data_IF_558141190812
#
_entry.id   IF_558141190812
#
_cell.length_a   1.000
_cell.length_b   1.000
_cell.length_c   1.000
_cell.angle_alpha   90.00
_cell.angle_beta   90.00
_cell.angle_gamma   90.00
#
_symmetry.space_group_name_H-M   'P 1'
#
loop_
_entity.id
_entity.type
_entity.pdbx_description
1 polymer ?
#
# COMPACT_ATOMS: atom_id res chain seq x y z
N UNK A 1 -13.39 23.55 18.15
CA UNK A 1 -12.81 23.45 18.10
C UNK A 1 -12.51 23.69 17.88
N UNK A 2 -12.01 24.27 17.56
CA UNK A 2 -11.46 24.79 17.13
C UNK A 2 -10.90 25.54 16.55
N UNK A 3 -10.74 25.93 17.46
CA UNK A 3 -10.38 26.73 17.01
C UNK A 3 -9.67 27.52 17.42
N UNK A 4 -9.29 27.88 17.51
CA UNK A 4 -8.10 27.73 17.24
C UNK A 4 -8.29 28.94 15.90
N UNK A 5 -7.23 30.45 16.78
CA UNK A 5 -8.01 31.23 15.51
C UNK A 5 -7.27 30.88 14.32
N UNK A 6 -6.55 31.28 13.85
CA UNK A 6 -5.74 30.73 12.60
C UNK A 6 -5.97 29.29 13.16
N UNK A 7 -6.48 29.40 14.01
CA UNK A 7 -6.55 27.95 13.91
C UNK A 7 -6.92 26.93 13.08
N UNK A 8 -8.01 26.57 12.98
CA UNK A 8 -8.52 25.54 12.08
C UNK A 8 -8.49 25.63 11.02
N UNK A 9 -8.80 26.95 10.39
CA UNK A 9 -9.08 26.97 8.98
C UNK A 9 -7.96 27.02 8.33
N UNK A 10 -6.84 28.06 9.27
CA UNK A 10 -5.82 27.82 8.59
C UNK A 10 -4.51 27.10 8.36
N UNK A 11 -4.55 26.36 9.32
CA UNK A 11 -4.16 24.93 9.22
C UNK A 11 -4.45 23.92 8.19
N UNK A 12 -6.08 24.15 7.68
CA UNK A 12 -6.38 23.46 6.71
C UNK A 12 -6.08 23.91 5.62
N UNK A 13 -5.55 25.48 5.22
CA UNK A 13 -4.90 25.83 4.18
C UNK A 13 -3.73 25.39 4.31
N UNK A 14 -2.55 25.56 5.23
CA UNK A 14 -1.51 25.39 5.24
C UNK A 14 -1.36 23.97 5.52
N UNK A 15 -1.86 22.76 5.55
CA UNK A 15 -2.18 21.67 5.09
C UNK A 15 -2.47 21.22 3.92
N UNK A 16 -1.86 21.66 2.97
CA UNK A 16 -3.15 22.02 1.18
C UNK A 16 -3.64 20.64 1.32
N UNK A 17 -3.19 19.87 1.07
CA UNK A 17 -3.83 18.54 0.80
C UNK A 17 -3.33 17.31 1.40
N UNK A 18 -4.73 16.90 2.44
CA UNK A 18 -4.33 15.60 3.17
C UNK A 18 -4.15 14.69 1.93
N UNK A 19 -3.36 13.92 2.09
CA UNK A 19 -3.24 12.29 1.65
C UNK A 19 -4.29 11.98 1.52
N UNK A 20 -4.91 11.76 0.23
CA UNK A 20 -6.18 10.72 -0.07
C UNK A 20 -6.02 9.43 0.11
N UNK A 21 -6.95 9.07 0.99
CA UNK A 21 -6.18 6.93 1.19
C UNK A 21 -6.75 6.73 -0.48
N UNK A 22 -5.86 5.73 -0.55
CA UNK A 22 -6.11 5.19 -2.12
C UNK A 22 -6.08 3.75 -1.71
N UNK A 23 -6.59 2.88 -2.73
CA UNK A 23 -6.01 1.39 -2.71
C UNK A 23 -4.73 1.11 -2.52
N UNK A 24 -4.19 0.08 -2.01
CA UNK A 24 -2.73 -0.22 -2.14
C UNK A 24 -2.42 -1.57 -1.50
N UNK A 25 -1.42 -1.95 -1.53
CA UNK A 25 -1.48 -3.42 -1.69
C UNK A 25 -0.11 -3.48 -0.89
N UNK A 26 0.26 -4.91 0.28
CA UNK A 26 1.36 -5.25 0.77
C UNK A 26 1.47 -6.59 0.76
N UNK A 27 3.00 -6.53 0.41
CA UNK A 27 3.18 -8.40 -0.04
C UNK A 27 4.42 -8.75 1.26
N UNK A 28 3.99 -9.66 2.20
CA UNK A 28 4.83 -10.19 3.06
C UNK A 28 5.39 -11.25 2.44
N UNK A 29 6.71 -11.32 2.06
CA UNK A 29 7.49 -12.13 1.61
C UNK A 29 8.49 -12.43 2.93
N UNK A 30 8.05 -14.16 3.10
CA UNK A 30 8.90 -14.45 3.99
C UNK A 30 9.86 -15.66 3.82
N UNK A 31 11.08 -16.12 4.51
CA UNK A 31 11.51 -17.11 4.34
C UNK A 31 12.02 -17.96 5.73
N UNK A 32 12.26 -19.17 5.70
CA UNK A 32 12.74 -20.23 7.04
C UNK A 32 14.50 -19.82 7.49
N UNK A 33 14.83 -19.26 8.42
CA UNK A 33 15.57 -19.29 8.55
C UNK A 33 16.95 -19.84 9.42
N UNK A 34 17.15 -21.24 9.45
CA UNK A 34 17.86 -22.05 10.06
C UNK A 34 17.60 -21.58 11.74
N UNK A 35 18.30 -20.90 11.98
CA UNK A 35 18.39 -20.15 13.73
C UNK A 35 17.62 -19.56 14.32
N UNK A 36 17.49 -18.68 12.89
CA UNK A 36 16.46 -17.62 13.47
C UNK A 36 15.07 -17.77 13.29
N UNK A 37 14.38 -18.66 12.84
CA UNK A 37 13.16 -18.65 12.75
C UNK A 37 12.80 -18.38 11.40
N UNK A 38 12.40 -17.51 11.37
CA UNK A 38 11.42 -16.84 10.51
C UNK A 38 12.15 -15.34 9.87
N UNK A 39 12.58 -15.12 8.95
CA UNK A 39 12.92 -13.29 8.21
C UNK A 39 11.71 -13.50 7.50
N UNK A 40 11.36 -12.25 7.43
CA UNK A 40 10.66 -11.28 6.45
C UNK A 40 11.16 -10.29 5.77
N UNK A 41 10.93 -9.79 4.48
CA UNK A 41 11.82 -9.14 3.38
C UNK A 41 11.19 -7.82 3.83
N UNK A 42 12.10 -6.51 3.79
CA UNK A 42 11.55 -5.37 4.16
C UNK A 42 12.39 -3.98 3.53
N UNK A 43 11.78 -3.28 3.21
CA UNK A 43 12.97 -2.23 2.26
C UNK A 43 12.89 -0.72 3.27
N UNK A 44 14.02 -0.22 2.98
CA UNK A 44 13.60 1.19 3.55
C UNK A 44 13.10 2.22 3.00
N UNK A 45 11.98 3.06 3.33
CA UNK A 45 11.35 3.92 2.18
C UNK A 45 12.54 5.05 1.39
N UNK A 46 12.62 5.33 0.58
CA UNK A 46 13.52 6.69 0.32
C UNK A 46 13.12 7.72 0.97
N UNK A 47 14.22 8.69 1.45
CA UNK A 47 13.92 9.62 2.14
C UNK A 47 13.29 11.10 1.48
N UNK A 48 13.23 10.68 0.03
CA UNK A 48 12.76 11.67 -1.11
C UNK A 48 10.86 11.60 -0.66
N UNK A 49 10.44 10.06 -0.11
CA UNK A 49 9.23 9.92 -0.32
C UNK A 49 8.27 11.20 0.58
N UNK A 50 7.28 11.35 -0.21
CA UNK A 50 6.79 12.51 0.66
C UNK A 50 5.85 11.61 1.95
N UNK A 51 5.14 10.21 2.30
CA UNK A 51 4.78 9.26 3.39
C UNK A 51 5.38 8.92 3.46
N UNK A 52 5.82 9.10 4.99
CA UNK A 52 6.71 8.11 6.22
C UNK A 52 8.18 8.16 5.38
N UNK A 53 9.11 8.67 5.19
CA UNK A 53 10.35 8.79 4.73
C UNK A 53 11.56 8.07 5.92
N UNK A 54 12.46 7.15 5.27
CA UNK A 54 13.58 6.69 6.85
C UNK A 54 12.90 5.79 7.01
N UNK A 55 11.78 4.86 6.90
CA UNK A 55 10.75 4.05 7.56
C UNK A 55 11.13 2.37 6.98
N UNK A 56 11.23 1.75 7.54
CA UNK A 56 11.19 0.00 6.77
C UNK A 56 9.37 -0.40 6.54
N UNK A 57 9.39 -0.72 4.88
CA UNK A 57 7.97 -0.67 4.73
C UNK A 57 8.30 -2.40 4.44
N UNK A 58 7.00 -3.10 3.54
CA UNK A 58 7.38 -4.31 3.12
C UNK A 58 6.80 -3.81 1.74
N UNK A 59 7.25 -4.74 0.81
CA UNK A 59 6.61 -4.65 -0.66
C UNK A 59 5.32 -4.39 -0.87
N UNK A 60 5.40 -3.72 -2.28
CA UNK A 60 3.41 -2.87 -2.55
C UNK A 60 3.60 -1.95 -2.72
N UNK A 61 2.39 -1.15 -2.65
CA UNK A 61 2.32 -0.12 -3.14
C UNK A 61 1.10 0.27 -3.74
N UNK A 62 0.69 1.50 -4.00
CA UNK A 62 -0.81 1.60 -4.39
C UNK A 62 -0.92 1.35 -5.69
N UNK A 63 -2.69 0.61 -5.72
CA UNK A 63 -2.62 0.67 -7.37
C UNK A 63 -2.76 1.75 -7.82
N UNK A 64 -2.31 1.62 -9.35
CA UNK A 64 -2.19 2.53 -10.61
C UNK A 64 -3.25 2.22 -11.15
N UNK A 65 -3.74 3.01 -12.18
CA UNK A 65 -4.66 2.70 -13.43
C UNK A 65 -4.20 1.27 -13.83
N UNK A 66 -2.77 1.21 -14.53
CA UNK A 66 -2.19 0.58 -15.10
C UNK A 66 -2.50 -0.69 -14.49
N UNK A 67 -2.38 -0.63 -13.55
CA UNK A 67 -2.48 -1.98 -12.98
C UNK A 67 -3.83 -2.83 -13.05
N UNK A 68 -4.60 -2.42 -13.67
CA UNK A 68 -6.10 -2.97 -13.80
C UNK A 68 -5.69 -3.86 -15.44
N UNK A 69 -4.83 -3.10 -16.32
CA UNK A 69 -4.80 -3.52 -17.43
C UNK A 69 -3.23 -4.39 -17.61
N UNK A 70 -2.49 -4.00 -16.58
CA UNK A 70 -1.15 -4.97 -16.89
C UNK A 70 -1.20 -6.42 -16.57
N UNK A 71 -0.27 -6.51 -17.69
CA UNK A 71 -0.31 -8.41 -18.10
C UNK A 71 1.20 -8.95 -16.80
N UNK A 72 0.23 -10.04 -16.67
CA UNK A 72 0.64 -10.98 -15.80
C UNK A 72 1.48 -12.42 -15.76
N UNK A 73 2.61 -12.71 -15.68
CA UNK A 73 2.74 -14.20 -16.31
C UNK A 73 1.86 -15.27 -15.75
N UNK A 74 1.26 -15.09 -14.55
CA UNK A 74 0.64 -15.92 -14.65
C UNK A 74 -0.94 -15.41 -13.70
N UNK A 75 -2.30 -15.60 -13.32
CA UNK A 75 -3.19 -15.32 -12.26
C UNK A 75 -2.79 -15.38 -11.04
N UNK A 76 -3.64 -14.75 -10.15
CA UNK A 76 -3.95 -15.33 -8.85
C UNK A 76 -3.93 -16.25 -8.69
N UNK A 77 -3.11 -16.96 -7.59
CA UNK A 77 -4.39 -18.43 -6.91
C UNK A 77 -5.16 -18.60 -7.13
N UNK A 78 -6.26 -19.25 -6.86
CA UNK A 78 -7.66 -19.47 -6.72
C UNK A 78 -7.86 -19.10 -5.42
N UNK A 79 -7.49 -19.35 -4.15
CA UNK A 79 -7.47 -19.00 -2.76
C UNK A 79 -7.59 -17.63 -2.91
N UNK A 80 -6.56 -16.91 -3.24
CA UNK A 80 -6.00 -15.74 -3.05
C UNK A 80 -6.95 -14.93 -3.76
N UNK A 81 -7.17 -14.94 -4.77
CA UNK A 81 -8.33 -14.36 -5.41
C UNK A 81 -9.73 -14.42 -4.73
N UNK A 82 -10.08 -15.33 -4.34
CA UNK A 82 -11.11 -15.36 -3.81
C UNK A 82 -11.21 -14.62 -2.37
N UNK A 83 -10.16 -14.37 -1.48
CA UNK A 83 -9.91 -13.94 -0.29
C UNK A 83 -9.88 -12.76 -0.97
N UNK A 84 -9.30 -11.80 -1.72
CA UNK A 84 -9.49 -10.42 -2.10
C UNK A 84 -10.99 -9.99 -2.39
N UNK A 85 -11.64 -10.86 -3.08
CA UNK A 85 -12.32 -10.68 -3.90
C UNK A 85 -14.11 -10.60 -2.92
N UNK A 86 -13.46 -11.13 -1.52
CA UNK A 86 -14.73 -10.96 -0.69
C UNK A 86 -14.73 -9.41 -0.65
N UNK A 87 -14.27 -8.66 -0.58
CA UNK A 87 -14.45 -6.95 -0.32
C UNK A 87 -14.04 -6.01 -1.39
N UNK A 88 -13.45 -6.59 -2.47
CA UNK A 88 -13.37 -6.16 -3.62
C UNK A 88 -13.63 -6.26 -4.88
N UNK A 89 -14.10 -5.27 -6.04
CA UNK A 89 -14.94 -6.04 -7.25
C UNK A 89 -13.32 -6.86 -7.70
N UNK A 90 -13.83 -7.90 -8.73
CA UNK A 90 -12.52 -8.78 -9.03
C UNK A 90 -11.53 -7.77 -10.39
N UNK A 91 -12.06 -6.68 -10.61
CA UNK A 91 -10.73 -5.82 -11.24
C UNK A 91 -10.27 -5.01 -10.28
N UNK A 92 -10.81 -4.87 -9.13
CA UNK A 92 -9.90 -4.45 -8.72
C UNK A 92 -8.68 -5.36 -7.74
N UNK A 93 -9.78 -6.27 -7.14
CA UNK A 93 -8.88 -7.22 -6.57
C UNK A 93 -7.46 -7.89 -7.44
N UNK A 94 -7.44 -8.05 -9.19
CA UNK A 94 -6.85 -8.11 -9.80
C UNK A 94 -5.61 -7.12 -9.71
N UNK A 95 -6.25 -5.65 -9.44
CA UNK A 95 -5.18 -5.24 -9.11
C UNK A 95 -4.58 -4.85 -7.87
N UNK A 96 -4.73 -4.77 -6.91
CA UNK A 96 -4.40 -5.41 -5.54
C UNK A 96 -2.79 -6.21 -5.93
N UNK A 97 -3.13 -7.16 -6.88
CA UNK A 97 -2.61 -8.20 -6.97
C UNK A 97 -1.32 -7.66 -7.34
N UNK A 98 -1.55 -7.55 -8.67
CA UNK A 98 -0.11 -6.49 -9.61
C UNK A 98 0.64 -5.81 -8.26
N UNK A 99 -0.16 -4.48 -7.55
CA UNK A 99 0.06 -3.67 -7.05
C UNK A 99 1.51 -4.13 -5.76
N UNK A 100 1.15 -5.48 -5.45
CA UNK A 100 1.51 -5.88 -4.00
C UNK A 100 2.96 -6.42 -4.80
#
# INVERSE_FOLDING_TARGET
EDDNPGGPAEARRAAPRAVRPRHAASLLVWRRSGARGIEVLMGLRHARHRFMPNVLVFPGGRVDRGDHRAKTISELRPLTRAGLERQAPPSLARALGVAA
#
